data_IF_643694266209
#
_entry.id   IF_643694266209
#
_cell.length_a   1.000
_cell.length_b   1.000
_cell.length_c   1.000
_cell.angle_alpha   90.00
_cell.angle_beta   90.00
_cell.angle_gamma   90.00
#
_symmetry.space_group_name_H-M   'P 1'
#
loop_
_entity.id
_entity.type
_entity.pdbx_description
1 polymer ?
#
# COMPACT_ATOMS: atom_id res chain seq x y z
N UNK A 1 -5.01 -3.30 -5.04
CA UNK A 1 -3.92 -2.64 -6.00
C UNK A 1 -4.77 -1.43 -6.88
N UNK A 2 -5.97 -1.76 -7.21
CA UNK A 2 -6.50 -0.80 -8.65
C UNK A 2 -6.64 0.13 -8.82
N UNK A 3 -6.64 0.95 -7.60
CA UNK A 3 -7.47 2.59 -6.83
C UNK A 3 -5.44 3.44 -7.02
N UNK A 4 -4.96 2.35 -6.43
CA UNK A 4 -3.45 2.66 -6.11
C UNK A 4 -2.73 3.04 -8.09
N UNK A 5 -3.12 2.84 -8.74
CA UNK A 5 -2.81 2.15 -10.44
C UNK A 5 -3.44 3.74 -10.78
N UNK A 6 -4.58 3.80 -10.52
CA UNK A 6 -5.54 5.04 -11.35
C UNK A 6 -4.81 6.23 -9.82
N UNK A 7 -5.18 6.34 -9.12
CA UNK A 7 -4.64 7.45 -8.40
C UNK A 7 -2.94 7.77 -7.83
N UNK A 8 -1.86 7.07 -8.99
CA UNK A 8 -0.87 7.12 -8.76
C UNK A 8 -0.01 8.19 -8.33
N UNK A 9 0.61 8.35 -7.69
CA UNK A 9 1.56 9.65 -7.40
C UNK A 9 2.78 9.64 -7.75
N UNK A 10 3.41 9.88 -9.00
CA UNK A 10 5.14 10.19 -9.25
C UNK A 10 6.00 10.26 -8.33
N UNK A 11 6.83 9.63 -8.58
CA UNK A 11 8.25 10.03 -7.28
C UNK A 11 7.77 10.03 -5.79
N UNK A 12 6.33 9.23 -5.13
CA UNK A 12 5.42 9.64 -3.52
C UNK A 12 7.11 8.97 -2.92
N UNK A 13 7.07 9.09 -2.04
CA UNK A 13 7.89 9.64 -0.36
C UNK A 13 7.12 8.03 -0.07
N UNK A 14 7.88 7.58 0.82
CA UNK A 14 6.87 6.31 1.82
C UNK A 14 5.72 6.61 2.38
N UNK A 15 5.63 7.94 3.60
CA UNK A 15 4.84 8.21 4.31
C UNK A 15 3.73 9.09 3.39
N UNK A 16 3.78 9.18 2.13
CA UNK A 16 2.82 9.74 0.85
C UNK A 16 2.06 8.25 0.44
N UNK A 17 3.15 7.34 0.46
CA UNK A 17 2.45 5.53 -0.24
C UNK A 17 1.62 5.34 0.83
N UNK A 18 2.26 5.26 2.16
CA UNK A 18 1.58 4.66 3.42
C UNK A 18 0.23 4.91 3.59
N UNK A 19 0.01 6.57 3.35
CA UNK A 19 -1.43 7.58 3.75
C UNK A 19 -2.37 7.07 2.53
N UNK A 20 -1.51 7.10 1.05
CA UNK A 20 -2.79 6.56 -0.22
C UNK A 20 -3.05 4.88 0.49
N UNK A 21 -1.58 4.43 0.75
CA UNK A 21 -2.58 2.39 0.81
C UNK A 21 -3.71 2.51 1.94
N UNK A 22 -3.48 2.78 2.78
CA UNK A 22 -3.96 2.85 4.45
C UNK A 22 -5.48 3.43 3.96
N UNK A 23 -5.72 4.97 3.76
CA UNK A 23 -6.63 5.37 3.33
C UNK A 23 -7.22 4.52 2.00
N UNK A 24 -6.84 4.01 0.81
CA UNK A 24 -7.97 3.07 0.26
C UNK A 24 -8.07 1.95 0.07
N UNK A 25 -7.34 1.11 0.99
CA UNK A 25 -8.27 -0.05 1.69
C UNK A 25 -8.79 0.02 2.99
N UNK A 26 -9.02 1.14 3.58
CA UNK A 26 -9.71 1.36 4.75
C UNK A 26 -11.49 1.62 3.98
N UNK A 27 -11.45 2.56 2.96
CA UNK A 27 -12.04 2.79 1.62
C UNK A 27 -12.60 1.34 1.06
N UNK A 28 -12.11 0.72 1.29
CA UNK A 28 -12.44 -0.54 0.40
C UNK A 28 -13.43 -1.69 1.85
N UNK A 29 -12.38 -1.62 2.60
CA UNK A 29 -12.86 -2.42 3.73
C UNK A 29 -14.63 -1.46 4.49
N UNK A 30 -14.47 -0.34 4.23
CA UNK A 30 -15.40 0.78 4.44
C UNK A 30 -16.81 0.25 3.49
N UNK A 31 -16.71 0.27 2.38
CA UNK A 31 -17.32 -0.42 1.39
C UNK A 31 -17.72 -1.66 1.10
N UNK A 32 -16.52 -2.88 1.81
CA UNK A 32 -17.54 -4.31 2.03
C UNK A 32 -18.12 -4.26 3.20
N UNK A 33 -17.97 -3.42 4.31
CA UNK A 33 -19.20 -3.32 5.41
C UNK A 33 -20.09 -2.70 5.24
N UNK A 34 -20.75 -1.69 3.96
CA UNK A 34 -21.41 -1.25 3.70
C UNK A 34 -22.47 -1.91 2.74
N UNK A 35 -21.77 -2.93 2.02
CA UNK A 35 -22.41 -4.25 1.29
C UNK A 35 -22.91 -5.29 2.17
N UNK A 36 -22.48 -5.44 3.51
CA UNK A 36 -22.77 -6.03 4.58
C UNK A 36 -21.82 -8.00 4.22
N UNK A 37 -20.63 -7.71 3.32
CA UNK A 37 -19.60 -8.21 3.37
C UNK A 37 -18.60 -8.60 3.99
N UNK A 38 -18.64 -8.25 5.70
CA UNK A 38 -17.76 -8.73 6.81
C UNK A 38 -16.45 -7.55 6.85
N UNK A 39 -16.47 -6.36 6.32
CA UNK A 39 -15.29 -5.21 6.54
C UNK A 39 -14.81 -4.88 7.68
N UNK A 40 -13.51 -5.14 7.63
CA UNK A 40 -12.66 -4.82 9.08
C UNK A 40 -12.02 -3.51 8.80
N UNK A 41 -11.63 -2.86 10.55
CA UNK A 41 -11.35 -1.90 10.57
C UNK A 41 -9.60 -1.71 10.70
N UNK A 42 -9.08 -3.18 11.04
CA UNK A 42 -7.95 -3.43 10.99
C UNK A 42 -7.39 -3.43 9.92
N UNK A 43 -5.71 -3.23 9.94
CA UNK A 43 -5.03 -3.52 8.27
C UNK A 43 -3.97 -4.06 8.63
N UNK A 44 -4.76 -5.48 8.82
CA UNK A 44 -4.03 -6.65 8.63
C UNK A 44 -4.03 -7.05 7.21
N UNK A 45 -5.42 -7.17 6.61
CA UNK A 45 -5.11 -7.14 5.39
C UNK A 45 -4.24 -6.78 4.25
N UNK A 46 -4.20 -5.12 4.55
CA UNK A 46 -3.27 -4.74 4.05
C UNK A 46 -1.82 -5.17 3.97
N UNK A 47 -1.15 -5.40 5.15
CA UNK A 47 0.26 -6.07 5.30
C UNK A 47 0.40 -7.50 4.44
N UNK A 48 -1.22 -8.69 4.27
CA UNK A 48 -0.97 -9.61 3.61
C UNK A 48 -1.10 -9.19 2.50
N UNK A 49 -1.51 -8.08 1.82
CA UNK A 49 -1.51 -7.91 0.26
C UNK A 49 -0.20 -7.29 -0.19
N UNK A 50 0.46 -6.25 0.42
CA UNK A 50 2.02 -5.90 0.46
C UNK A 50 2.64 -7.49 0.29
N UNK A 51 2.46 -7.98 1.33
CA UNK A 51 3.68 -9.70 1.04
C UNK A 51 3.12 -10.12 0.19
N UNK A 52 2.14 -10.01 -0.85
CA UNK A 52 1.62 -10.50 -1.54
C UNK A 52 2.01 -10.46 -2.67
N UNK A 53 2.42 -8.77 -2.90
CA UNK A 53 3.35 -8.02 -3.88
C UNK A 53 4.32 -8.43 -3.74
N UNK A 54 5.36 -8.33 -2.66
CA UNK A 54 6.53 -9.14 -2.91
C UNK A 54 6.88 -10.25 -3.94
N UNK A 55 5.87 -11.05 -3.67
CA UNK A 55 5.89 -12.51 -4.12
C UNK A 55 5.84 -12.29 -5.36
N UNK A 56 4.67 -11.46 -6.20
CA UNK A 56 4.72 -11.49 -7.35
C UNK A 56 6.14 -10.01 -7.92
N UNK A 57 6.55 -9.46 -6.82
CA UNK A 57 7.47 -8.56 -7.91
C UNK A 57 8.45 -9.18 -7.90
N UNK A 58 8.93 -10.60 -7.09
CA UNK A 58 9.93 -11.65 -7.26
C UNK A 58 10.34 -11.86 -8.80
N UNK A 59 8.98 -13.06 -8.50
CA UNK A 59 8.56 -13.50 -9.53
C UNK A 59 8.48 -12.88 -11.10
N UNK A 60 8.13 -11.32 -11.15
CA UNK A 60 8.19 -10.49 -12.77
C UNK A 60 10.06 -10.26 -12.73
N UNK A 61 10.41 -10.20 -11.62
CA UNK A 61 12.01 -9.74 -11.49
C UNK A 61 12.53 -10.84 -12.03
N UNK A 62 12.27 -12.06 -11.85
CA UNK A 62 12.73 -13.45 -12.47
C UNK A 62 12.28 -13.84 -13.67
N UNK A 63 11.36 -13.66 -14.32
CA UNK A 63 10.91 -13.65 -15.33
C UNK A 63 11.41 -12.63 -16.74
N UNK A 64 12.10 -11.15 -16.03
CA UNK A 64 12.48 -10.22 -16.93
C UNK A 64 13.88 -11.06 -17.32
N UNK A 65 14.56 -11.18 -15.98
CA UNK A 65 15.51 -11.09 -15.71
C UNK A 65 16.18 -12.78 -16.91
N UNK A 66 15.15 -13.50 -17.38
CA UNK A 66 15.04 -14.87 -18.06
C UNK A 66 15.40 -14.09 -19.54
N UNK A 67 14.64 -13.28 -20.47
CA UNK A 67 13.58 -12.47 -21.33
C UNK A 67 14.47 -11.32 -21.69
N UNK A 68 15.35 -10.37 -21.20
CA UNK A 68 15.87 -9.33 -20.99
C UNK A 68 17.45 -9.21 -20.49
N UNK A 69 18.47 -8.57 -21.37
CA UNK A 69 20.19 -8.49 -21.00
C UNK A 69 19.56 -7.00 -20.06
N UNK A 70 18.39 -6.11 -20.24
CA UNK A 70 18.29 -4.99 -19.84
C UNK A 70 18.19 -4.72 -18.48
N UNK A 71 19.37 -4.78 -17.40
CA UNK A 71 19.56 -4.50 -15.93
C UNK A 71 18.90 -3.65 -15.49
N UNK A 72 18.61 -2.28 -16.09
CA UNK A 72 17.81 -0.91 -16.02
C UNK A 72 16.26 -1.52 -15.39
N UNK A 73 15.75 -2.07 -16.39
CA UNK A 73 14.31 -2.36 -15.80
C UNK A 73 14.36 -3.52 -14.41
N UNK A 74 15.35 -4.07 -14.65
CA UNK A 74 15.47 -5.07 -13.04
C UNK A 74 15.49 -4.12 -11.74
N UNK A 75 16.43 -3.18 -11.76
CA UNK A 75 17.14 -2.14 -10.81
C UNK A 75 15.94 -1.27 -10.11
N UNK A 76 14.81 -0.99 -11.48
CA UNK A 76 13.54 -0.63 -11.71
C UNK A 76 12.92 -1.48 -10.46
N UNK A 77 12.30 -2.50 -10.77
CA UNK A 77 11.83 -3.64 -10.10
C UNK A 77 12.51 -3.85 -8.61
N UNK A 78 13.55 -4.07 -8.18
CA UNK A 78 14.15 -4.43 -6.82
C UNK A 78 13.74 -2.87 -6.06
N UNK A 79 14.23 -1.72 -6.67
CA UNK A 79 13.68 -0.50 -6.01
C UNK A 79 12.04 -0.50 -5.40
N UNK A 80 11.12 -0.97 -6.41
CA UNK A 80 9.62 -0.65 -5.90
C UNK A 80 9.23 -1.89 -5.41
N UNK A 81 10.08 -3.21 -5.28
CA UNK A 81 9.85 -4.35 -4.27
C UNK A 81 10.29 -3.85 -3.24
N UNK A 82 11.56 -3.62 -2.90
CA UNK A 82 11.75 -2.72 -1.33
C UNK A 82 11.25 -1.65 -0.66
N UNK A 83 10.67 -0.61 -1.57
CA UNK A 83 9.48 -0.14 -1.03
C UNK A 83 8.35 -0.92 -0.64
N UNK A 84 7.55 -1.46 -1.34
CA UNK A 84 6.86 -2.49 -1.07
C UNK A 84 6.29 -3.20 -0.02
N UNK A 85 7.92 -3.85 0.27
CA UNK A 85 8.52 -4.87 1.74
C UNK A 85 8.29 -4.00 2.66
N UNK A 86 8.76 -3.05 2.97
CA UNK A 86 8.60 -2.10 4.35
C UNK A 86 7.07 -1.43 4.88
N UNK A 87 6.53 -1.95 3.96
CA UNK A 87 5.05 -1.21 4.52
C UNK A 87 4.36 -2.45 5.29
N UNK A 88 4.66 -3.31 5.51
CA UNK A 88 3.87 -4.42 6.74
C UNK A 88 4.48 -4.06 8.01
N UNK A 89 5.78 -3.65 7.88
CA UNK A 89 6.27 -3.16 9.11
C UNK A 89 6.02 -2.30 9.83
N UNK A 90 5.97 -0.89 8.58
CA UNK A 90 5.81 0.44 9.24
C UNK A 90 4.25 0.94 8.85
N UNK A 91 3.15 0.69 8.74
CA UNK A 91 2.18 0.95 8.28
C UNK A 91 1.32 1.17 9.40
N UNK A 92 1.44 0.69 10.61
CA UNK A 92 0.63 0.94 12.04
C UNK A 92 1.64 2.18 12.47
N UNK A 93 2.78 2.76 12.78
CA UNK A 93 3.56 3.45 13.46
C UNK A 93 3.30 4.87 12.75
N UNK A 94 3.33 4.31 11.25
CA UNK A 94 2.85 6.04 10.13
C UNK A 94 1.17 6.02 10.55
N UNK A 95 0.59 5.12 10.67
CA UNK A 95 -0.94 5.31 11.06
C UNK A 95 -1.61 6.45 12.50
N UNK A 96 -0.41 5.57 13.31
CA UNK A 96 -0.10 6.43 14.63
C UNK A 96 0.51 7.88 14.45
N UNK A 97 1.42 8.18 13.83
CA UNK A 97 2.10 8.80 13.28
C UNK A 97 1.10 10.53 13.00
N UNK A 98 0.31 10.26 11.96
CA UNK A 98 -0.58 10.54 11.11
C UNK A 98 -1.80 10.87 12.24
N UNK A 99 -2.15 10.60 13.03
CA UNK A 99 -2.99 10.81 14.12
C UNK A 99 -3.84 11.70 14.05
N UNK A 100 -3.02 12.85 14.48
CA UNK A 100 -3.19 14.36 15.08
C UNK A 100 -3.51 15.27 13.82
N UNK A 101 -3.24 14.24 12.57
CA UNK A 101 -3.92 15.41 11.59
C UNK A 101 -5.66 15.39 11.00
N UNK A 102 -6.14 14.27 11.80
CA UNK A 102 -7.41 14.40 11.81
C UNK A 102 -8.31 14.30 13.19
N UNK A 103 -6.92 15.29 13.84
CA UNK A 103 -8.27 15.47 15.24
C UNK A 103 -9.26 16.81 14.99
N UNK A 104 -9.04 17.19 14.14
CA UNK A 104 -10.18 18.14 13.41
C UNK A 104 -11.48 17.30 13.36
N UNK A 105 -11.38 16.32 12.75
CA UNK A 105 -12.19 15.70 12.71
C UNK A 105 -13.15 15.44 14.20
N UNK A 106 -12.67 15.01 15.11
CA UNK A 106 -13.04 14.66 16.30
C UNK A 106 -13.76 15.96 17.18
N UNK A 107 -13.61 17.09 16.61
CA UNK A 107 -14.03 18.25 17.51
C UNK A 107 -15.67 18.43 16.54
N UNK A 108 -15.58 18.49 15.38
CA UNK A 108 -16.61 18.42 14.80
C UNK A 108 -18.22 17.79 14.44
N UNK A 109 -17.80 16.83 14.75
CA UNK A 109 -18.38 15.58 15.40
C UNK A 109 -19.11 15.48 16.27
N UNK A 110 -19.33 16.77 17.22
CA UNK A 110 -19.96 16.53 18.93
C UNK A 110 -20.81 17.45 18.63
#
# INVERSE_FOLDING_TARGET
MKPMARFHLPLASQEETAFRAAGMYLLAQYFQKKSGEGGEWSVDGLKIIYQDLHVVNMAISTRIRSALLAESSINALVILDARANMIPFVIEDYLDEIKLLFDAYKTNLI
#
